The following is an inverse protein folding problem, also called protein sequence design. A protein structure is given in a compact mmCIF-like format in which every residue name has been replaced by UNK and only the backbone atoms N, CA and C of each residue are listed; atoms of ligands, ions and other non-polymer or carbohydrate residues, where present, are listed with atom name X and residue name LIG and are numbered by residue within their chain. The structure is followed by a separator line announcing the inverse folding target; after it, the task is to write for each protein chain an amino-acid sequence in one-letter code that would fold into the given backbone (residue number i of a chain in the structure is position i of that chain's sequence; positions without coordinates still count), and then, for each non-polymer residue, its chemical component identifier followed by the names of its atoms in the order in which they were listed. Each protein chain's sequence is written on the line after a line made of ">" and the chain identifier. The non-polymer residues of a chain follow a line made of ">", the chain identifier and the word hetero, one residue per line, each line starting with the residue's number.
data_IF_119639587187
#
_entry.id   IF_119639587187
#
_cell.length_a   1.000
_cell.length_b   1.000
_cell.length_c   1.000
_cell.angle_alpha   90.00
_cell.angle_beta   90.00
_cell.angle_gamma   90.00
#
_symmetry.space_group_name_H-M   'P 1'
#
loop_
_entity.id
_entity.type
_entity.pdbx_description
1 polymer ?
#
# COMPACT_ATOMS: atom_id res chain seq x y z
N UNK A 1 -6.29 -20.36 54.51
CA UNK A 1 -4.75 -20.38 53.71
C UNK A 1 -5.05 -20.33 52.28
N UNK A 2 -6.06 -19.44 52.20
CA UNK A 2 -6.03 -19.21 50.58
C UNK A 2 -5.20 -18.04 49.39
N UNK A 3 -4.49 -18.74 48.68
CA UNK A 3 -3.77 -17.29 47.94
C UNK A 3 -3.56 -18.26 46.84
N UNK A 4 -4.44 -17.12 45.40
CA UNK A 4 -3.71 -17.07 44.78
C UNK A 4 -4.60 -16.77 43.30
N UNK A 5 -5.47 -15.79 43.35
CA UNK A 5 -6.13 -15.52 42.02
C UNK A 5 -5.05 -14.86 40.90
N UNK A 6 -4.87 -15.63 39.84
CA UNK A 6 -4.03 -15.28 38.61
C UNK A 6 -4.78 -14.58 38.13
N UNK A 7 -4.46 -13.54 38.01
CA UNK A 7 -5.11 -12.72 37.12
C UNK A 7 -4.30 -12.57 35.57
N UNK A 8 -5.01 -13.38 34.89
CA UNK A 8 -4.14 -13.42 33.86
C UNK A 8 -4.88 -12.08 33.30
N UNK A 9 -3.94 -11.30 32.84
CA UNK A 9 -4.13 -9.88 32.28
C UNK A 9 -4.10 -10.43 30.96
N UNK A 10 -5.78 -10.39 30.18
CA UNK A 10 -5.31 -10.28 28.69
C UNK A 10 -5.07 -9.32 28.13
N UNK A 11 -3.84 -9.78 27.43
CA UNK A 11 -3.45 -8.62 26.41
C UNK A 11 -4.21 -8.14 25.18
N UNK A 12 -4.43 -6.77 25.19
CA UNK A 12 -5.19 -6.53 24.05
C UNK A 12 -5.22 -7.01 22.72
N UNK A 13 -5.29 -8.01 21.70
CA UNK A 13 -5.55 -7.78 21.17
C UNK A 13 -6.10 -6.60 19.82
N UNK A 14 -4.87 -5.63 19.56
CA UNK A 14 -5.31 -4.31 18.94
C UNK A 14 -5.54 -4.56 17.24
N UNK A 15 -7.20 -4.42 17.47
CA UNK A 15 -7.50 -5.03 16.07
C UNK A 15 -7.08 -3.97 15.07
N UNK A 16 -6.47 -3.78 14.50
CA UNK A 16 -5.81 -2.85 13.39
C UNK A 16 -6.86 -3.16 12.25
N UNK A 17 -7.48 -1.64 12.06
CA UNK A 17 -8.34 -1.98 10.92
C UNK A 17 -7.71 -1.98 9.97
N UNK A 18 -8.39 -1.99 8.80
CA UNK A 18 -7.76 -2.13 7.32
C UNK A 18 -8.48 -0.89 6.60
N UNK A 19 -8.00 -0.03 5.70
CA UNK A 19 -6.68 -0.76 5.08
C UNK A 19 -5.61 -0.23 5.83
N UNK A 20 -5.79 0.34 7.57
CA UNK A 20 -4.64 0.88 8.51
C UNK A 20 -3.40 -0.04 8.41
N UNK A 21 -3.76 -1.17 8.76
CA UNK A 21 -2.73 -2.80 8.80
C UNK A 21 -1.76 -2.57 8.14
N UNK A 22 -2.52 -2.14 6.81
CA UNK A 22 -1.76 -3.01 5.85
C UNK A 22 -0.38 -1.92 5.10
N UNK A 23 -1.09 -1.02 5.48
CA UNK A 23 -0.40 0.56 5.61
C UNK A 23 0.70 1.00 6.13
N UNK A 24 0.34 0.23 7.42
CA UNK A 24 1.96 0.12 8.13
C UNK A 24 2.35 -0.72 8.51
N UNK A 25 2.45 -2.10 7.02
CA UNK A 25 2.79 -3.36 6.76
C UNK A 25 3.94 -2.69 5.41
N UNK A 26 3.42 -1.99 4.94
CA UNK A 26 3.91 -1.14 3.70
C UNK A 26 4.98 -0.32 3.68
N UNK A 27 4.75 0.52 4.82
CA UNK A 27 5.94 1.85 5.30
C UNK A 27 6.92 1.53 6.40
N UNK A 28 6.77 0.08 6.91
CA UNK A 28 7.94 -0.15 7.33
C UNK A 28 9.18 -1.02 7.28
N UNK A 29 9.93 -0.43 7.27
CA UNK A 29 11.27 -0.99 6.62
C UNK A 29 11.86 -2.51 7.13
N UNK A 30 11.37 -2.27 8.20
CA UNK A 30 12.05 -3.79 8.86
C UNK A 30 10.99 -4.51 8.93
N UNK A 31 9.52 -5.00 8.19
CA UNK A 31 8.76 -5.72 7.51
C UNK A 31 9.88 -6.45 6.14
N UNK A 32 9.60 -7.79 5.82
CA UNK A 32 9.95 -8.77 5.22
C UNK A 32 9.21 -7.95 3.57
N UNK A 33 10.51 -8.31 2.74
CA UNK A 33 10.08 -7.59 1.17
C UNK A 33 8.72 -8.22 0.86
N UNK A 34 8.63 -9.83 0.99
CA UNK A 34 6.97 -10.25 0.57
C UNK A 34 5.76 -9.73 1.24
N UNK A 35 6.18 -9.36 2.92
CA UNK A 35 5.06 -8.70 3.66
C UNK A 35 4.83 -6.96 2.84
N UNK A 36 5.86 -6.42 2.01
CA UNK A 36 5.21 -5.39 2.06
C UNK A 36 5.05 -5.71 0.76
N UNK A 37 5.31 -6.50 -0.10
CA UNK A 37 4.93 -6.80 -1.37
C UNK A 37 3.65 -6.95 -1.11
N UNK A 38 3.11 -8.07 -0.55
CA UNK A 38 1.71 -8.66 -0.43
C UNK A 38 0.76 -7.12 -0.09
N UNK A 39 1.15 -7.06 0.60
CA UNK A 39 0.56 -5.32 1.44
C UNK A 39 0.40 -4.33 0.44
N UNK A 40 1.21 -4.48 -0.72
CA UNK A 40 1.22 -2.90 -1.69
C UNK A 40 0.01 -3.72 -2.36
N UNK A 41 -0.42 -5.04 -2.75
CA UNK A 41 -1.21 -5.51 -3.64
C UNK A 41 -2.73 -5.42 -2.78
N UNK A 42 -2.56 -6.19 -1.83
CA UNK A 42 -3.62 -6.11 -0.80
C UNK A 42 -4.24 -4.84 -1.17
N UNK A 43 -3.53 -3.46 -0.90
CA UNK A 43 -4.28 -2.18 -0.99
C UNK A 43 -4.69 -1.79 -1.84
N UNK A 44 -4.81 -2.34 -3.23
CA UNK A 44 -5.29 -2.28 -4.68
C UNK A 44 -6.64 -2.34 -4.21
N UNK A 45 -7.55 -2.86 -3.27
CA UNK A 45 -8.83 -3.16 -3.30
C UNK A 45 -9.67 -2.00 -2.07
N UNK A 46 -8.67 -1.13 -1.70
CA UNK A 46 -9.10 -0.21 -1.25
C UNK A 46 -8.91 1.31 -2.24
N UNK A 47 -9.68 2.55 -1.59
CA UNK A 47 -9.98 3.71 -2.10
C UNK A 47 -9.61 4.97 -1.17
N UNK A 48 -9.08 5.61 -1.24
CA UNK A 48 -9.07 6.72 -0.12
C UNK A 48 -7.24 7.51 -0.45
N UNK A 49 -7.73 8.55 0.37
CA UNK A 49 -6.44 9.63 0.56
C UNK A 49 -4.89 8.65 1.15
N UNK A 50 -5.34 8.26 2.46
CA UNK A 50 -4.07 7.39 2.75
C UNK A 50 -3.37 6.74 1.89
N UNK A 51 -4.38 5.64 1.65
CA UNK A 51 -4.03 4.33 0.81
C UNK A 51 -2.72 4.94 -0.61
N UNK A 52 -3.46 5.82 -1.18
CA UNK A 52 -3.11 6.93 -2.47
C UNK A 52 -1.28 7.17 -1.70
N UNK A 53 -2.04 8.13 -0.58
CA UNK A 53 -0.66 8.38 0.04
C UNK A 53 0.47 7.65 0.00
N UNK A 54 0.32 6.02 1.01
CA UNK A 54 1.23 5.62 1.02
C UNK A 54 1.82 4.63 0.16
N UNK A 55 0.73 4.57 -0.99
CA UNK A 55 1.47 3.84 -1.99
C UNK A 55 2.62 4.72 -3.14
N UNK A 56 2.17 5.76 -2.92
CA UNK A 56 3.25 7.16 -3.71
C UNK A 56 4.16 7.50 -2.74
N UNK A 57 4.47 7.19 -1.71
CA UNK A 57 5.84 7.63 -0.60
C UNK A 57 6.41 6.18 -1.17
N UNK A 58 6.13 5.35 -1.33
CA UNK A 58 6.94 3.86 -2.11
C UNK A 58 7.22 3.69 -3.23
N UNK A 59 6.12 4.32 -4.19
CA UNK A 59 6.57 4.31 -5.64
C UNK A 59 7.44 5.99 -6.05
N UNK A 60 7.59 6.46 -5.31
CA UNK A 60 8.37 7.65 -5.17
C UNK A 60 10.03 7.84 -4.70
N UNK A 61 10.19 6.23 -3.78
CA UNK A 61 11.42 6.46 -2.92
C UNK A 61 12.58 5.98 -4.10
N UNK A 62 13.59 6.46 -3.73
CA UNK A 62 14.81 6.24 -4.66
C UNK A 62 15.51 5.04 -4.31
N UNK A 63 15.28 4.47 -2.84
CA UNK A 63 16.12 3.34 -2.42
C UNK A 63 14.95 1.83 -2.07
N UNK A 64 13.60 2.39 -2.77
CA UNK A 64 12.68 0.78 -2.29
C UNK A 64 13.37 0.03 -3.22
N UNK A 65 12.74 -1.56 -2.87
CA UNK A 65 12.92 -2.48 -3.52
C UNK A 65 12.20 -2.91 -4.49
N UNK A 66 12.57 -3.14 -5.64
CA UNK A 66 11.89 -2.93 -6.71
C UNK A 66 10.54 -4.16 -7.24
N UNK A 67 10.65 -5.02 -6.43
CA UNK A 67 9.48 -5.82 -6.03
C UNK A 67 8.07 -5.21 -5.59
N UNK A 68 8.76 -4.42 -4.62
CA UNK A 68 7.55 -3.55 -3.91
C UNK A 68 7.30 -2.53 -4.33
N UNK A 69 8.17 -2.01 -5.43
CA UNK A 69 7.83 -0.85 -5.80
C UNK A 69 6.63 -1.48 -7.10
N UNK A 70 7.32 -2.15 -7.85
CA UNK A 70 6.35 -2.66 -8.88
C UNK A 70 4.63 -2.52 -8.22
N UNK A 71 4.57 -3.49 -7.07
CA UNK A 71 3.53 -3.79 -6.50
C UNK A 71 2.40 -2.76 -6.18
N UNK A 72 3.69 -1.97 -5.73
CA UNK A 72 2.87 -0.75 -5.50
C UNK A 72 2.65 0.46 -6.52
N UNK A 73 3.30 0.84 -7.56
CA UNK A 73 2.85 1.27 -8.82
C UNK A 73 1.31 0.40 -9.03
N UNK A 74 1.54 -0.74 -9.51
CA UNK A 74 0.76 -1.17 -9.95
C UNK A 74 -0.85 -1.41 -9.72
N UNK A 75 -0.55 -1.09 -8.23
CA UNK A 75 -1.70 -1.13 -6.98
C UNK A 75 -2.40 0.64 -7.33
N UNK A 76 -1.59 1.02 -7.36
CA UNK A 76 -1.73 2.70 -7.42
C UNK A 76 -2.57 3.19 -8.92
N UNK A 77 -2.10 2.44 -9.79
CA UNK A 77 -2.13 2.53 -11.19
C UNK A 77 -3.39 1.99 -10.97
N UNK A 78 -3.93 0.99 -10.59
CA UNK A 78 -5.41 0.74 -10.88
C UNK A 78 -6.57 1.32 -9.87
N UNK A 79 -5.89 1.67 -8.85
CA UNK A 79 -6.78 2.60 -7.77
C UNK A 79 -7.27 3.77 -8.48
N UNK A 80 -6.50 4.77 -9.24
CA UNK A 80 -6.24 6.06 -9.96
C UNK A 80 -7.08 5.70 -11.50
N UNK A 81 -7.09 4.60 -11.90
CA UNK A 81 -8.38 4.00 -12.97
C UNK A 81 -9.59 3.78 -12.64
N UNK A 82 -9.67 2.77 -11.26
CA UNK A 82 -10.87 2.83 -10.91
C UNK A 82 -11.89 4.17 -10.38
N UNK A 83 -10.49 5.35 -9.81
CA UNK A 83 -11.05 6.17 -8.73
C UNK A 83 -11.75 7.28 -10.15
N UNK A 84 -11.66 7.12 -11.30
CA UNK A 84 -11.70 8.36 -12.23
C UNK A 84 -10.51 9.06 -12.91
N UNK A 85 -9.37 8.65 -12.42
CA UNK A 85 -7.96 9.26 -12.91
C UNK A 85 -6.77 9.83 -12.29
N UNK A 86 -5.91 9.92 -12.94
CA UNK A 86 -4.70 10.52 -12.15
C UNK A 86 -4.47 11.92 -11.77
N UNK A 87 -4.57 12.24 -10.43
CA UNK A 87 -3.88 13.87 -10.08
C UNK A 87 -3.23 15.08 -10.46
N UNK A 88 -3.13 15.54 -11.26
CA UNK A 88 -2.20 16.45 -11.28
C UNK A 88 -1.14 16.37 -10.71
N UNK A 89 0.32 16.39 -11.58
CA UNK A 89 1.48 16.14 -10.72
C UNK A 89 1.81 14.91 -10.13
N UNK A 90 0.53 14.13 -10.24
CA UNK A 90 1.04 13.01 -9.43
C UNK A 90 2.15 12.01 -9.83
N UNK A 91 1.94 11.87 -11.40
CA UNK A 91 3.09 11.04 -11.89
C UNK A 91 4.72 11.53 -12.24
N UNK A 92 4.30 12.99 -11.89
CA UNK A 92 5.74 13.80 -11.88
C UNK A 92 6.70 13.58 -10.76
N UNK A 93 5.94 12.75 -9.43
CA UNK A 93 6.61 12.33 -8.46
C UNK A 93 6.92 11.52 -7.82
N UNK A 94 6.81 10.88 -8.95
CA UNK A 94 7.14 8.89 -8.79
C UNK A 94 8.23 8.57 -9.69
N UNK A 95 9.04 7.62 -9.27
CA UNK A 95 9.94 7.27 -9.79
C UNK A 95 9.90 6.75 -10.88
N UNK A 96 10.95 6.82 -11.84
CA UNK A 96 10.72 7.18 -13.12
C UNK A 96 10.48 5.74 -14.34
N UNK A 97 10.49 4.10 -13.03
CA UNK A 97 10.25 2.80 -13.53
C UNK A 97 8.54 2.76 -12.95
N UNK A 98 8.12 3.33 -11.60
CA UNK A 98 7.61 3.54 -11.20
C UNK A 98 6.24 4.56 -12.12
N UNK A 99 6.48 5.22 -12.78
CA UNK A 99 5.56 6.40 -13.12
C UNK A 99 5.21 5.48 -14.44
N UNK A 100 6.10 5.07 -15.55
CA UNK A 100 5.67 4.00 -16.45
C UNK A 100 4.84 2.77 -16.46
N UNK A 101 5.02 1.98 -14.88
CA UNK A 101 4.42 0.91 -14.85
C UNK A 101 2.49 1.75 -14.69
N UNK A 102 1.93 2.34 -13.77
CA UNK A 102 1.00 3.56 -14.32
C UNK A 102 0.88 4.15 -14.95
N UNK A 103 1.27 4.23 -15.99
CA UNK A 103 0.99 4.98 -16.93
C UNK A 103 0.42 3.96 -17.59
N UNK A 104 1.01 2.71 -17.93
CA UNK A 104 0.43 1.66 -18.48
C UNK A 104 -0.46 1.17 -18.54
N UNK A 105 -0.40 0.70 -17.17
CA UNK A 105 -2.29 0.61 -16.38
C UNK A 105 -3.04 1.43 -16.90
N UNK A 106 -3.12 2.46 -16.25
CA UNK A 106 -3.84 3.98 -16.80
C UNK A 106 -3.98 3.72 -18.31
N UNK A 107 -3.59 3.31 -19.26
CA UNK A 107 -3.77 3.12 -20.74
C UNK A 107 -4.60 2.17 -20.70
N UNK A 108 -4.01 0.74 -20.43
CA UNK A 108 -4.96 -0.55 -20.65
C UNK A 108 -6.18 -0.30 -20.11
N UNK A 109 -7.07 0.61 -18.64
CA UNK A 109 -7.88 0.77 -18.39
C UNK A 109 -9.01 1.44 -19.31
N UNK A 110 -8.27 2.07 -20.13
CA UNK A 110 -9.39 2.88 -20.95
C UNK A 110 -9.22 2.57 -22.25
N UNK A 111 -9.13 1.06 -22.70
CA UNK A 111 -9.31 0.24 -23.88
C UNK A 111 -10.34 -0.73 -23.77
N UNK A 112 -10.79 -0.86 -22.54
CA UNK A 112 -11.76 -1.98 -22.04
C UNK A 112 -13.39 -0.75 -22.27
N UNK A 113 -13.51 0.38 -22.32
CA UNK A 113 -14.79 0.98 -22.79
C UNK A 113 -14.89 0.60 -23.89
#
# INVERSE_FOLDING_TARGET
>A
MWMLVAAFREEGSVVVRQPEGLISVLLDRAARIDERDDAAMDLEAYSGELVVKALVEVASSPVEDELVLDSAAESLGRILARDGGCPEGLLASLRPDAKRIVEEVLRASRQVE
#
